data_IF_434121514052
#
_entry.id   IF_434121514052
#
_cell.length_a   1.000
_cell.length_b   1.000
_cell.length_c   1.000
_cell.angle_alpha   90.00
_cell.angle_beta   90.00
_cell.angle_gamma   90.00
#
_symmetry.space_group_name_H-M   'P 1'
#
loop_
_entity.id
_entity.type
_entity.pdbx_description
1 polymer ?
#
# COMPACT_ATOMS: atom_id res chain seq x y z
N UNK A 1 8.72 -14.04 20.79
CA UNK A 1 7.25 -13.25 20.53
C UNK A 1 6.88 -14.10 19.51
N UNK A 2 5.80 -14.32 19.54
CA UNK A 2 5.44 -14.69 17.87
C UNK A 2 5.00 -13.79 16.70
N UNK A 3 5.93 -13.91 15.95
CA UNK A 3 5.54 -12.69 14.63
C UNK A 3 4.32 -12.49 14.30
N UNK A 4 3.65 -11.33 13.80
CA UNK A 4 3.07 -10.93 12.86
C UNK A 4 2.74 -11.80 11.49
N UNK A 5 1.70 -11.69 10.95
CA UNK A 5 1.88 -12.70 9.79
C UNK A 5 0.60 -11.60 9.00
N UNK A 6 0.73 -11.65 7.56
CA UNK A 6 -0.38 -10.80 6.42
C UNK A 6 -1.36 -12.28 6.08
N UNK A 7 -2.44 -11.61 5.48
CA UNK A 7 -3.40 -12.49 4.91
C UNK A 7 -2.72 -13.64 4.10
N UNK A 8 -1.62 -13.38 3.30
CA UNK A 8 -0.59 -13.95 2.64
C UNK A 8 0.32 -14.99 2.61
N UNK A 9 0.17 -14.86 4.32
CA UNK A 9 1.33 -15.91 5.03
C UNK A 9 0.96 -17.48 4.45
N UNK A 10 0.00 -18.15 4.16
CA UNK A 10 0.13 -19.30 3.84
C UNK A 10 0.07 -19.54 2.41
N UNK A 11 0.24 -18.38 1.52
CA UNK A 11 0.02 -18.73 0.03
C UNK A 11 1.53 -18.64 -0.26
N UNK A 12 2.79 -17.72 0.48
CA UNK A 12 3.94 -17.85 0.81
C UNK A 12 4.48 -18.86 0.98
N UNK A 13 4.01 -19.78 1.77
CA UNK A 13 4.90 -21.06 2.53
C UNK A 13 3.94 -21.69 1.33
N UNK A 14 3.18 -22.07 0.76
CA UNK A 14 2.85 -23.00 -0.23
C UNK A 14 3.41 -22.68 -1.72
N UNK A 15 4.16 -21.84 -1.94
CA UNK A 15 5.09 -21.34 -2.74
C UNK A 15 6.49 -21.56 -2.61
N UNK A 16 7.35 -22.14 -1.29
CA UNK A 16 8.21 -22.71 -0.74
C UNK A 16 9.35 -21.16 -0.55
N UNK A 17 8.85 -20.39 -0.42
CA UNK A 17 8.85 -18.75 0.44
C UNK A 17 9.81 -19.10 1.78
N UNK A 18 11.27 -18.42 1.14
CA UNK A 18 12.09 -17.63 2.60
C UNK A 18 12.06 -17.00 3.22
N UNK A 19 10.84 -17.66 4.89
CA UNK A 19 10.57 -16.66 5.68
C UNK A 19 11.32 -16.02 6.19
N UNK A 20 11.39 -14.73 6.85
CA UNK A 20 12.29 -14.11 7.82
C UNK A 20 11.76 -13.24 8.76
N UNK A 21 12.15 -12.82 10.02
CA UNK A 21 11.59 -11.67 11.21
C UNK A 21 11.91 -10.40 9.94
N UNK A 22 11.10 -9.31 9.46
CA UNK A 22 11.23 -8.30 8.92
C UNK A 22 10.38 -7.54 9.81
N UNK A 23 10.82 -6.64 11.10
CA UNK A 23 10.11 -5.93 11.60
C UNK A 23 9.24 -6.28 12.76
N UNK A 24 9.17 -7.86 13.06
CA UNK A 24 8.08 -7.83 13.97
C UNK A 24 7.21 -8.80 12.93
N UNK A 25 7.57 -8.91 11.91
CA UNK A 25 6.51 -9.56 10.61
C UNK A 25 7.26 -10.66 10.02
N UNK A 26 6.01 -12.29 9.91
CA UNK A 26 6.87 -12.98 9.38
C UNK A 26 6.67 -13.09 7.63
N UNK A 27 7.80 -12.64 6.95
CA UNK A 27 7.90 -12.01 5.66
C UNK A 27 8.22 -12.57 4.50
N UNK A 28 8.30 -13.40 3.55
CA UNK A 28 9.08 -13.62 2.26
C UNK A 28 10.28 -12.67 1.84
N UNK A 29 11.39 -13.47 2.30
CA UNK A 29 12.68 -12.89 1.72
C UNK A 29 12.95 -13.12 0.18
N UNK A 30 12.74 -14.05 0.30
CA UNK A 30 12.93 -14.55 -1.69
C UNK A 30 11.99 -16.11 -1.83
N UNK A 31 11.73 -16.35 -3.08
CA UNK A 31 10.67 -17.78 -3.43
C UNK A 31 12.24 -18.42 -3.95
N UNK A 32 13.45 -18.31 -3.88
CA UNK A 32 14.62 -18.79 -4.79
C UNK A 32 15.55 -17.81 -4.38
N UNK A 33 15.56 -17.29 -5.65
CA UNK A 33 16.84 -16.30 -6.02
C UNK A 33 16.11 -14.58 -5.92
N UNK A 34 16.63 -14.16 -5.25
CA UNK A 34 16.78 -12.75 -4.90
C UNK A 34 17.06 -11.84 -6.44
N UNK A 35 18.21 -12.48 -6.69
CA UNK A 35 18.47 -11.75 -8.77
C UNK A 35 17.51 -12.27 -9.76
N UNK A 36 17.30 -13.47 -9.71
CA UNK A 36 16.46 -13.66 -10.69
C UNK A 36 14.78 -13.34 -10.47
N UNK A 37 14.44 -12.88 -8.88
CA UNK A 37 13.34 -12.16 -8.79
C UNK A 37 13.62 -11.08 -9.57
N UNK A 38 14.45 -9.74 -8.88
CA UNK A 38 15.03 -8.53 -9.47
C UNK A 38 14.62 -8.36 -10.88
N UNK A 39 15.34 -9.82 -11.67
CA UNK A 39 15.14 -9.57 -12.92
C UNK A 39 13.95 -9.77 -13.62
N UNK A 40 13.03 -10.63 -13.34
CA UNK A 40 11.51 -10.63 -13.48
C UNK A 40 11.10 -9.50 -13.32
N UNK A 41 11.23 -8.63 -12.15
CA UNK A 41 10.83 -7.41 -12.43
C UNK A 41 10.72 -6.24 -13.21
N UNK A 42 12.44 -6.27 -13.81
CA UNK A 42 12.87 -5.69 -14.17
C UNK A 42 12.69 -6.09 -15.83
N UNK A 43 12.15 -6.97 -16.28
CA UNK A 43 11.95 -7.80 -17.22
C UNK A 43 10.62 -7.77 -17.54
N UNK A 44 9.87 -7.68 -16.72
CA UNK A 44 8.40 -8.66 -17.20
C UNK A 44 7.39 -7.90 -16.35
N UNK A 45 7.21 -8.72 -15.05
CA UNK A 45 6.02 -8.05 -13.70
C UNK A 45 5.99 -9.14 -12.73
N UNK A 46 6.66 -8.78 -11.79
CA UNK A 46 6.55 -9.00 -10.06
C UNK A 46 5.59 -8.59 -9.36
N UNK A 47 5.20 -9.50 -8.27
CA UNK A 47 4.36 -9.05 -7.35
C UNK A 47 4.71 -9.19 -5.69
N UNK A 48 4.38 -8.04 -4.96
CA UNK A 48 5.27 -8.44 -3.79
C UNK A 48 3.96 -7.67 -2.44
N UNK A 49 4.27 -8.74 -1.57
CA UNK A 49 3.33 -8.95 -0.59
C UNK A 49 3.70 -7.94 0.56
N UNK A 50 2.48 -6.26 0.07
CA UNK A 50 3.19 -5.15 0.97
C UNK A 50 2.15 -5.15 2.19
N UNK A 51 1.22 -6.25 2.33
CA UNK A 51 0.17 -6.08 3.38
C UNK A 51 0.92 -5.41 4.43
N UNK A 52 2.28 -5.85 4.85
CA UNK A 52 2.65 -5.19 6.58
C UNK A 52 2.68 -3.97 7.07
N UNK A 53 2.86 -3.18 5.64
CA UNK A 53 2.51 -1.61 6.17
C UNK A 53 1.14 -1.65 6.76
N UNK A 54 1.01 -0.50 6.95
CA UNK A 54 -0.56 0.23 7.55
C UNK A 54 -1.49 0.88 6.55
N UNK A 55 -2.56 0.51 6.02
CA UNK A 55 -3.74 1.45 5.55
C UNK A 55 -4.11 2.41 6.70
N UNK A 56 -4.13 3.78 6.75
CA UNK A 56 -4.98 4.55 7.83
C UNK A 56 -5.75 5.83 7.09
N UNK A 57 -7.28 5.31 7.30
CA UNK A 57 -8.04 6.21 6.44
C UNK A 57 -8.47 7.20 8.00
N UNK A 58 -8.23 8.95 7.10
CA UNK A 58 -8.56 9.92 7.95
C UNK A 58 -9.18 10.81 7.37
N UNK A 59 -10.37 11.08 8.11
CA UNK A 59 -11.46 11.14 7.72
C UNK A 59 -12.07 12.71 8.52
N UNK A 60 -13.34 13.43 7.74
CA UNK A 60 -13.73 14.76 8.62
C UNK A 60 -13.14 16.00 8.04
N UNK A 61 -14.17 17.42 7.97
CA UNK A 61 -13.83 18.42 7.47
C UNK A 61 -12.45 19.05 8.04
N UNK A 62 -12.16 18.55 8.72
CA UNK A 62 -11.05 19.06 8.81
C UNK A 62 -9.33 18.51 8.55
N UNK A 63 -9.51 17.61 7.86
CA UNK A 63 -8.62 16.42 7.62
C UNK A 63 -7.64 17.20 6.87
N UNK A 64 -7.67 17.92 5.70
CA UNK A 64 -6.80 18.37 4.71
C UNK A 64 -6.00 19.52 6.36
N UNK A 65 -6.43 20.30 6.87
CA UNK A 65 -5.64 21.33 7.64
C UNK A 65 -5.05 20.53 8.85
N UNK A 66 -5.81 19.25 9.29
CA UNK A 66 -4.72 18.30 9.88
C UNK A 66 -3.60 18.06 9.35
N UNK A 67 -3.52 17.33 8.03
CA UNK A 67 -2.05 16.71 7.45
C UNK A 67 -1.85 18.20 6.80
N UNK A 68 -1.65 19.54 6.89
CA UNK A 68 -1.15 20.22 6.69
C UNK A 68 -0.36 20.56 7.90
N UNK A 69 -0.72 20.48 8.84
CA UNK A 69 0.34 20.58 10.57
C UNK A 69 1.31 19.53 10.77
N UNK A 70 0.90 17.81 9.97
CA UNK A 70 1.35 16.62 10.30
C UNK A 70 3.00 16.88 9.12
N UNK A 71 2.32 17.27 8.18
CA UNK A 71 3.81 16.25 7.13
C UNK A 71 4.03 17.63 6.50
N UNK A 72 5.36 17.35 6.01
CA UNK A 72 6.34 18.15 5.46
C UNK A 72 6.30 18.78 4.05
N UNK A 73 5.32 18.05 3.37
CA UNK A 73 5.29 18.22 2.31
C UNK A 73 3.79 19.09 2.03
N UNK A 74 3.64 19.38 0.74
CA UNK A 74 2.40 20.19 0.81
C UNK A 74 1.16 19.91 0.66
N UNK A 75 0.44 19.14 1.42
CA UNK A 75 -1.10 18.78 0.99
C UNK A 75 -2.39 19.13 0.37
N UNK A 76 -2.00 20.64 0.56
CA UNK A 76 -2.67 21.46 -0.92
C UNK A 76 -2.58 21.11 -2.25
N UNK A 77 -1.57 20.81 -2.71
CA UNK A 77 -1.13 20.17 -3.87
C UNK A 77 -1.89 19.02 -4.30
N UNK A 78 -2.88 18.46 -3.67
CA UNK A 78 -4.00 17.24 -3.76
C UNK A 78 -5.12 17.80 -3.98
N UNK A 79 -5.37 18.11 -5.13
CA UNK A 79 -6.84 18.96 -5.60
C UNK A 79 -8.20 17.99 -6.67
N UNK A 80 -7.15 16.62 -6.63
CA UNK A 80 -7.95 16.19 -7.75
C UNK A 80 -8.29 14.57 -7.07
N UNK A 81 -9.51 14.01 -6.93
CA UNK A 81 -9.58 12.39 -6.58
C UNK A 81 -8.34 11.47 -6.81
N UNK A 82 -8.18 10.41 -6.07
CA UNK A 82 -6.93 9.59 -6.42
C UNK A 82 -5.47 10.64 -6.83
N UNK A 83 -5.07 11.86 -6.46
CA UNK A 83 -4.17 12.45 -6.04
C UNK A 83 -3.47 12.20 -4.67
N UNK A 84 -1.99 11.55 -5.13
CA UNK A 84 -1.17 11.15 -3.93
C UNK A 84 0.00 12.06 -4.01
N UNK A 85 0.61 11.84 -2.84
CA UNK A 85 2.47 12.53 -2.73
C UNK A 85 2.78 11.50 -1.86
N UNK A 86 3.96 11.94 -1.70
CA UNK A 86 4.83 11.20 -0.52
C UNK A 86 5.21 12.05 0.29
N UNK A 87 5.52 12.20 1.34
CA UNK A 87 5.81 13.07 2.63
C UNK A 87 6.72 12.42 3.89
N UNK A 88 7.50 13.31 4.66
CA UNK A 88 7.17 12.53 5.90
C UNK A 88 6.46 13.16 6.37
N UNK A 89 6.59 12.64 7.81
CA UNK A 89 5.89 12.64 9.02
C UNK A 89 6.66 13.60 10.33
N UNK A 90 6.35 14.35 10.70
CA UNK A 90 7.62 15.10 11.56
C UNK A 90 7.27 15.50 12.64
N UNK A 91 8.31 15.29 13.60
CA UNK A 91 7.62 15.79 14.73
C UNK A 91 7.97 17.45 15.05
N UNK A 92 7.49 18.04 16.45
CA UNK A 92 7.95 19.53 16.28
C UNK A 92 9.47 20.34 15.84
N UNK A 93 9.92 18.98 16.02
CA UNK A 93 11.52 19.75 16.34
C UNK A 93 12.37 19.76 14.87
N UNK A 94 11.16 19.23 13.66
CA UNK A 94 11.63 18.91 12.56
C UNK A 94 12.30 17.29 11.71
N UNK A 95 12.45 16.36 13.19
CA UNK A 95 12.94 15.41 13.28
C UNK A 95 11.79 14.37 13.13
N UNK A 96 12.16 13.76 11.63
CA UNK A 96 11.39 12.57 11.08
C UNK A 96 10.83 11.45 11.39
N UNK A 97 9.76 11.26 11.86
CA UNK A 97 8.90 10.18 12.69
C UNK A 97 8.69 8.78 11.49
N UNK A 98 8.30 9.01 10.24
CA UNK A 98 8.26 7.93 9.34
C UNK A 98 8.49 8.82 8.12
N UNK A 99 8.06 8.25 7.06
CA UNK A 99 7.99 8.42 5.78
C UNK A 99 6.32 7.71 5.28
N UNK A 100 5.66 8.55 4.42
CA UNK A 100 4.68 7.52 3.74
C UNK A 100 4.26 8.19 3.03
N UNK A 101 2.77 7.76 2.40
CA UNK A 101 2.16 8.15 1.22
C UNK A 101 0.83 8.41 1.66
N UNK A 102 -0.04 10.16 0.85
CA UNK A 102 -1.04 9.94 1.30
C UNK A 102 -2.06 10.31 -0.07
N UNK A 103 -2.95 9.48 -0.18
CA UNK A 103 -4.10 9.30 -1.52
C UNK A 103 -5.37 10.80 -0.90
N UNK A 104 -5.83 11.79 -1.65
CA UNK A 104 -6.95 12.15 -1.73
C UNK A 104 -8.02 11.72 -2.35
N UNK A 105 -8.95 11.74 -1.63
CA UNK A 105 -10.39 10.87 -2.14
C UNK A 105 -11.44 11.68 -2.41
N UNK A 106 -11.45 13.07 -0.81
CA UNK A 106 -12.44 13.43 -1.35
C UNK A 106 -11.97 14.91 0.02
N UNK A 107 -12.88 15.61 0.34
CA UNK A 107 -12.02 16.98 1.07
C UNK A 107 -12.74 16.82 2.95
N UNK A 108 -13.15 15.41 2.69
CA UNK A 108 -13.24 14.99 4.05
C UNK A 108 -12.65 13.67 4.09
N UNK A 109 -11.58 12.95 3.14
CA UNK A 109 -11.52 11.95 3.45
C UNK A 109 -9.90 11.67 2.87
N UNK A 110 -8.87 11.36 3.37
CA UNK A 110 -7.65 10.95 2.80
C UNK A 110 -7.14 9.91 3.36
N UNK A 111 -6.47 8.89 2.35
CA UNK A 111 -5.90 7.86 2.66
C UNK A 111 -4.64 7.84 2.67
N UNK A 112 -3.93 6.96 3.81
CA UNK A 112 -2.69 7.27 4.60
C UNK A 112 -2.14 5.76 4.43
N UNK A 113 -0.67 5.67 3.81
CA UNK A 113 0.31 4.44 4.05
C UNK A 113 1.40 4.37 4.55
N UNK A 114 1.51 3.62 6.24
CA UNK A 114 2.83 4.02 6.85
C UNK A 114 3.35 2.78 6.22
N UNK A 115 4.50 3.21 7.35
CA UNK A 115 5.39 1.46 7.25
C UNK A 115 5.26 0.94 8.11
N UNK A 116 5.50 -0.54 8.31
CA UNK A 116 4.96 -1.70 8.80
C UNK A 116 5.61 -1.63 10.79
N UNK A 117 7.18 -1.24 10.41
CA UNK A 117 7.70 -0.94 11.78
C UNK A 117 6.89 0.01 12.93
N UNK A 118 7.00 1.29 12.02
CA UNK A 118 6.35 2.66 12.80
C UNK A 118 5.10 2.32 12.96
N UNK A 119 4.30 1.60 12.00
CA UNK A 119 2.74 2.09 12.63
C UNK A 119 2.20 2.09 13.23
N UNK A 120 2.06 1.35 14.78
CA UNK A 120 1.58 1.77 15.97
C UNK A 120 2.20 2.81 16.79
N UNK A 121 3.28 3.41 16.45
CA UNK A 121 3.78 4.56 16.71
C UNK A 121 3.11 6.13 15.85
N UNK A 122 2.97 5.39 14.35
CA UNK A 122 2.67 6.21 13.68
C UNK A 122 0.86 6.87 14.15
N UNK A 123 0.25 5.75 14.31
CA UNK A 123 -1.01 6.03 14.52
C UNK A 123 -1.18 7.35 15.99
N UNK A 124 -0.28 6.53 17.36
CA UNK A 124 -0.25 7.21 18.34
C UNK A 124 -0.11 8.70 18.22
N UNK A 125 0.71 8.69 16.92
CA UNK A 125 1.20 10.16 17.24
C UNK A 125 0.46 11.08 16.59
N UNK A 126 -0.35 10.31 15.30
CA UNK A 126 -1.55 10.99 14.74
C UNK A 126 -2.66 11.60 15.77
N UNK A 127 -3.21 10.39 16.36
CA UNK A 127 -4.24 10.68 17.36
C UNK A 127 -3.43 11.79 18.69
N UNK A 128 -2.54 11.54 19.27
CA UNK A 128 -2.12 12.91 20.15
C UNK A 128 -2.16 14.07 19.31
N UNK A 129 -1.46 14.41 17.82
CA UNK A 129 -1.96 15.67 17.15
C UNK A 129 -2.98 15.71 16.70
N UNK A 130 -3.61 14.95 17.02
CA UNK A 130 -5.42 15.33 16.72
C UNK A 130 -6.25 15.86 17.54
N UNK A 131 -5.95 15.27 18.76
CA UNK A 131 -5.92 15.72 20.20
C UNK A 131 -5.96 17.07 20.55
N UNK A 132 -4.44 16.96 20.31
CA UNK A 132 -3.56 18.59 20.89
C UNK A 132 -3.77 19.96 19.95
N UNK A 133 -4.32 19.37 18.58
CA UNK A 133 -4.79 20.46 17.68
C UNK A 133 -6.49 21.03 17.76
N UNK A 134 -6.99 20.14 18.18
CA UNK A 134 -8.53 19.89 18.45
C UNK A 134 -9.03 19.81 16.87
N UNK A 135 -8.43 18.99 16.24
CA UNK A 135 -8.87 18.66 14.65
C UNK A 135 -9.89 18.15 14.33
N UNK A 136 -10.76 16.87 15.63
CA UNK A 136 -11.87 16.53 15.74
C UNK A 136 -11.81 15.44 13.87
N UNK A 137 -10.93 14.76 13.95
CA UNK A 137 -10.96 13.68 12.85
C UNK A 137 -10.89 12.86 13.33
N UNK A 138 -11.69 11.33 12.49
CA UNK A 138 -11.30 10.52 12.70
C UNK A 138 -9.97 9.64 11.66
N UNK A 139 -9.36 8.98 13.13
CA UNK A 139 -8.47 8.03 12.39
C UNK A 139 -8.44 6.61 12.52
N UNK A 140 -8.39 5.79 10.94
CA UNK A 140 -8.95 4.30 11.36
C UNK A 140 -8.01 3.77 10.43
N UNK A 141 -6.98 2.61 11.51
CA UNK A 141 -6.07 1.82 10.82
C UNK A 141 -6.93 0.27 10.11
N UNK A 142 -6.23 -0.11 8.87
CA UNK A 142 -6.86 -1.12 8.08
C UNK A 142 -6.12 -1.70 7.63
N UNK A 143 -5.22 -2.55 8.98
CA UNK A 143 -4.40 -3.18 8.24
C UNK A 143 -4.93 -4.85 9.29
N UNK A 144 -5.56 -4.50 10.13
CA UNK A 144 -6.34 -5.66 11.02
C UNK A 144 -7.73 -4.78 11.35
N UNK A 145 -8.56 -5.97 12.50
CA UNK A 145 -9.89 -5.19 12.81
C UNK A 145 -10.87 -5.58 12.14
N UNK A 146 -11.79 -4.14 11.79
CA UNK A 146 -12.85 -4.44 10.44
C UNK A 146 -12.68 -4.04 9.34
N UNK A 147 -12.65 -4.53 8.14
CA UNK A 147 -12.64 -4.35 7.13
C UNK A 147 -11.26 -4.34 6.95
N UNK A 148 -10.48 -4.68 6.76
CA UNK A 148 -8.90 -4.64 6.99
C UNK A 148 -8.67 -4.82 5.23
N UNK A 149 -7.67 -3.74 4.62
CA UNK A 149 -6.94 -4.27 3.56
C UNK A 149 -5.67 -4.76 3.71
N UNK A 150 -5.85 -5.43 2.76
CA UNK A 150 -4.29 -5.98 2.11
C UNK A 150 -3.70 -5.16 0.91
N UNK A 151 -2.54 -5.34 0.71
CA UNK A 151 -1.61 -4.44 -0.46
C UNK A 151 -0.69 -5.08 -0.92
N UNK A 152 -1.00 -5.47 -2.37
CA UNK A 152 -0.32 -6.33 -3.59
C UNK A 152 0.37 -5.37 -4.53
N UNK A 153 1.99 -5.26 -4.55
CA UNK A 153 2.53 -3.97 -5.42
C UNK A 153 2.94 -5.41 -6.81
N UNK A 154 2.44 -4.85 -8.11
CA UNK A 154 2.35 -5.47 -9.09
C UNK A 154 3.46 -4.59 -9.68
N UNK A 155 4.72 -5.09 -10.16
CA UNK A 155 5.89 -4.03 -11.11
C UNK A 155 6.71 -4.38 -11.57
N UNK A 156 6.70 -3.94 -12.78
CA UNK A 156 7.57 -3.75 -14.23
C UNK A 156 6.85 -3.71 -15.51
N UNK A 157 7.37 -3.88 -16.60
CA UNK A 157 7.23 -2.91 -17.82
C UNK A 157 5.74 -3.60 -18.24
N UNK A 158 5.70 -5.10 -17.68
CA UNK A 158 4.09 -5.69 -18.40
C UNK A 158 2.78 -5.63 -17.41
N UNK A 159 3.53 -4.71 -16.05
CA UNK A 159 2.68 -5.25 -14.92
C UNK A 159 1.01 -5.12 -14.86
N UNK A 160 0.99 -3.71 -15.65
CA UNK A 160 -0.20 -3.07 -15.64
C UNK A 160 -1.15 -3.82 -16.29
N UNK A 161 -0.81 -4.18 -17.68
CA UNK A 161 -1.26 -5.26 -18.62
C UNK A 161 -2.06 -6.67 -17.51
N UNK A 162 -0.88 -7.57 -17.31
CA UNK A 162 -1.59 -8.51 -16.42
C UNK A 162 -2.08 -8.26 -15.39
N UNK A 163 -2.29 -6.81 -14.21
CA UNK A 163 -3.29 -6.48 -13.83
C UNK A 163 -4.53 -6.77 -14.28
N UNK A 164 -4.69 -5.98 -15.68
CA UNK A 164 -5.81 -5.87 -16.30
C UNK A 164 -6.77 -6.69 -16.88
N UNK A 165 -5.57 -8.71 -17.44
CA UNK A 165 -5.96 -9.70 -17.52
C UNK A 165 -6.98 -10.24 -16.21
N UNK A 166 -6.25 -10.14 -14.78
CA UNK A 166 -7.16 -10.28 -13.69
C UNK A 166 -8.17 -9.52 -12.96
N UNK A 167 -8.00 -7.82 -13.25
CA UNK A 167 -9.31 -7.07 -13.16
C UNK A 167 -9.34 -6.12 -14.16
N UNK A 168 -10.18 -6.26 -14.91
CA UNK A 168 -10.54 -6.38 -16.77
C UNK A 168 -11.36 -5.23 -15.85
N UNK A 169 -12.50 -4.97 -14.89
CA UNK A 169 -12.66 -3.78 -14.76
C UNK A 169 -12.38 -2.72 -14.08
N UNK A 170 -11.31 -2.85 -13.78
CA UNK A 170 -9.89 -1.33 -13.39
C UNK A 170 -9.84 -0.90 -14.51
N UNK A 171 -9.40 -1.22 -15.68
CA UNK A 171 -8.57 -0.81 -16.89
C UNK A 171 -9.15 0.31 -17.34
N UNK A 172 -10.43 0.95 -17.41
CA UNK A 172 -11.01 2.37 -17.85
C UNK A 172 -10.03 3.23 -16.92
N UNK A 173 -10.32 2.72 -15.69
CA UNK A 173 -10.24 3.69 -14.32
C UNK A 173 -8.79 4.57 -14.41
N UNK A 174 -7.71 3.13 -14.99
CA UNK A 174 -6.52 3.21 -14.44
C UNK A 174 -5.75 2.85 -15.88
N UNK A 175 -6.36 3.06 -17.05
CA UNK A 175 -5.51 3.30 -18.42
C UNK A 175 -4.26 4.48 -18.23
N UNK A 176 -5.29 5.52 -18.07
CA UNK A 176 -4.41 7.04 -18.34
C UNK A 176 -4.08 7.52 -16.67
N UNK A 177 -3.93 6.98 -15.84
CA UNK A 177 -3.56 7.02 -14.39
C UNK A 177 -2.10 7.29 -14.33
N UNK A 178 -1.95 8.77 -13.89
CA UNK A 178 -0.69 9.51 -13.47
C UNK A 178 0.15 8.82 -12.67
N UNK A 179 1.05 8.78 -12.47
CA UNK A 179 2.14 8.10 -11.54
C UNK A 179 1.79 9.09 -10.28
N UNK A 180 1.42 8.87 -8.98
CA UNK A 180 1.13 8.96 -7.89
C UNK A 180 -0.22 9.66 -8.07
N UNK A 181 -1.37 8.86 -8.69
CA UNK A 181 -2.18 8.73 -8.49
C UNK A 181 -3.12 7.65 -8.64
N UNK A 182 -4.14 7.37 -7.92
CA UNK A 182 -4.82 6.40 -7.46
C UNK A 182 -6.41 6.02 -8.36
N UNK A 183 -7.04 4.87 -8.13
CA UNK A 183 -8.75 4.87 -8.65
C UNK A 183 -9.13 4.14 -7.37
N UNK A 184 -10.16 4.32 -7.53
CA UNK A 184 -11.27 3.06 -5.94
C UNK A 184 -12.58 2.41 -7.25
N UNK A 185 -12.37 1.24 -7.30
CA UNK A 185 -13.30 0.36 -8.48
C UNK A 185 -13.99 -0.31 -7.45
N UNK A 186 -15.64 -0.04 -7.25
CA UNK A 186 -16.15 -0.92 -5.91
C UNK A 186 -16.57 -2.04 -6.79
N UNK A 187 -16.98 -2.43 -7.85
CA UNK A 187 -17.03 -3.86 -8.35
C UNK A 187 -15.77 -4.49 -8.84
N UNK A 188 -15.45 -4.98 -8.16
CA UNK A 188 -14.34 -6.17 -9.16
C UNK A 188 -14.56 -7.35 -8.80
N UNK A 189 -13.48 -8.75 -9.37
CA UNK A 189 -14.13 -10.06 -9.02
C UNK A 189 -13.64 -10.08 -7.30
N UNK A 190 -12.58 -8.91 -6.67
CA UNK A 190 -12.21 -9.24 -5.21
C UNK A 190 -12.62 -8.26 -4.55
N UNK A 191 -13.47 -7.17 -4.73
CA UNK A 191 -14.82 -6.44 -4.17
C UNK A 191 -14.24 -4.91 -4.56
N UNK A 192 -14.22 -3.92 -3.76
CA UNK A 192 -13.79 -2.75 -3.82
C UNK A 192 -12.38 -2.81 -4.04
N UNK A 193 -11.69 -1.96 -5.03
CA UNK A 193 -10.15 -2.51 -5.19
C UNK A 193 -9.39 -0.50 -5.76
N UNK A 194 -8.44 -0.95 -4.50
CA UNK A 194 -7.72 0.59 -5.09
C UNK A 194 -6.88 0.70 -5.49
N UNK A 195 -6.87 1.32 -6.79
CA UNK A 195 -5.37 0.94 -7.58
C UNK A 195 -4.65 1.69 -7.92
N UNK A 196 -3.65 1.66 -7.46
CA UNK A 196 -2.64 2.99 -7.40
C UNK A 196 -1.49 2.85 -8.20
N UNK A 197 -1.36 4.12 -8.91
CA UNK A 197 0.35 4.34 -10.03
C UNK A 197 1.21 4.76 -9.08
N UNK A 198 1.69 3.76 -7.83
CA UNK A 198 2.91 3.98 -7.17
C UNK A 198 3.63 3.04 -6.87
N UNK A 199 4.67 2.59 -6.53
CA UNK A 199 5.55 1.53 -6.35
C UNK A 199 7.16 2.45 -6.06
N UNK A 200 7.75 0.98 -5.68
CA UNK A 200 9.04 1.26 -4.82
C UNK A 200 10.23 0.46 -5.36
N UNK A 201 9.87 0.21 -6.69
CA UNK A 201 10.92 -0.31 -7.81
C UNK A 201 11.95 0.37 -8.92
N UNK A 202 10.76 1.62 -9.11
CA UNK A 202 11.67 2.44 -10.45
C UNK A 202 10.89 2.04 -11.57
N UNK A 203 9.91 0.39 -11.64
CA UNK A 203 9.35 0.28 -12.90
C UNK A 203 8.19 0.99 -12.65
N UNK A 204 7.30 0.80 -14.06
CA UNK A 204 5.96 0.42 -13.49
C UNK A 204 4.69 -0.05 -13.36
N UNK A 205 3.82 0.10 -12.77
CA UNK A 205 3.03 -0.63 -11.89
C UNK A 205 2.10 -0.15 -11.46
N UNK A 206 1.34 -0.65 -10.47
CA UNK A 206 0.20 -0.81 -9.52
C UNK A 206 0.46 -1.56 -8.35
N UNK A 207 0.12 -0.25 -7.05
CA UNK A 207 -0.31 -0.43 -5.70
C UNK A 207 -1.59 -1.09 -5.69
N UNK A 208 -2.26 -2.37 -5.12
CA UNK A 208 -3.37 -2.82 -5.54
C UNK A 208 -4.06 -2.93 -3.63
N UNK A 209 -4.78 -2.58 -3.17
CA UNK A 209 -5.77 -2.51 -2.21
C UNK A 209 -6.93 -3.02 -1.97
N UNK A 210 -7.25 -4.07 -1.79
CA UNK A 210 -8.49 -5.23 -1.82
C UNK A 210 -9.13 -5.66 -0.26
N UNK A 211 -9.83 -5.91 -0.18
CA UNK A 211 -10.19 -6.39 1.64
C UNK A 211 -9.47 -7.81 1.62
N UNK A 212 -8.60 -7.76 3.03
CA UNK A 212 -7.83 -8.63 3.50
C UNK A 212 -8.45 -10.38 3.05
N UNK A 213 -9.35 -10.46 2.92
CA UNK A 213 -10.12 -11.56 2.48
C UNK A 213 -9.92 -12.10 1.07
N UNK A 214 -9.50 -11.29 0.47
CA UNK A 214 -9.56 -11.21 -1.13
C UNK A 214 -8.09 -11.53 -1.58
N UNK A 215 -6.87 -10.95 -0.61
CA UNK A 215 -6.00 -10.68 -0.98
C UNK A 215 -5.15 -12.55 -1.84
N UNK A 216 -5.49 -13.56 -0.59
CA UNK A 216 -4.97 -14.99 -1.46
C UNK A 216 -5.49 -15.22 -2.84
N UNK A 217 -6.63 -14.82 -3.03
CA UNK A 217 -7.23 -15.36 -4.26
C UNK A 217 -6.67 -14.44 -5.37
N UNK A 218 -6.75 -12.55 -5.16
CA UNK A 218 -5.91 -12.18 -6.11
C UNK A 218 -4.46 -12.14 -6.47
N UNK A 219 -3.79 -12.86 -5.95
CA UNK A 219 -2.32 -13.36 -5.20
C UNK A 219 -2.10 -14.08 -6.35
N UNK A 220 -3.08 -15.23 -6.31
CA UNK A 220 -2.99 -16.40 -6.96
C UNK A 220 -4.14 -16.45 -8.33
N UNK A 221 -4.38 -15.53 -8.50
CA UNK A 221 -5.05 -15.08 -9.77
C UNK A 221 -4.05 -14.50 -10.54
N UNK A 222 -2.81 -13.16 -9.50
CA UNK A 222 -2.03 -12.70 -10.45
C UNK A 222 -0.48 -14.00 -10.86
N UNK A 223 -0.43 -14.87 -9.77
CA UNK A 223 0.35 -16.00 -10.45
C UNK A 223 -0.17 -16.81 -11.45
N UNK A 224 -1.37 -16.89 -11.44
CA UNK A 224 -1.88 -17.85 -12.89
C UNK A 224 -1.69 -17.03 -13.95
N UNK A 225 -1.98 -15.52 -13.87
CA UNK A 225 -1.63 -14.48 -15.32
C UNK A 225 0.26 -14.14 -15.32
N UNK A 226 1.25 -15.17 -14.93
CA UNK A 226 2.37 -15.04 -14.84
C UNK A 226 2.70 -14.36 -14.29
N UNK A 227 2.70 -13.38 -13.35
CA UNK A 227 2.71 -12.65 -12.38
C UNK A 227 4.16 -13.39 -11.10
N UNK A 228 5.12 -13.03 -11.03
CA UNK A 228 6.22 -13.39 -10.64
C UNK A 228 6.12 -13.22 -9.09
N UNK A 229 6.21 -13.80 -8.31
CA UNK A 229 6.22 -13.62 -6.49
C UNK A 229 7.64 -13.17 -6.33
N UNK A 230 7.99 -11.65 -5.86
CA UNK A 230 9.55 -11.80 -5.17
C UNK A 230 9.23 -10.86 -4.13
N UNK A 231 10.10 -11.50 -3.08
CA UNK A 231 9.96 -10.97 -1.78
C UNK A 231 11.13 -10.04 -1.47
N UNK A 232 11.53 -9.93 -0.47
CA UNK A 232 11.91 -8.56 0.36
C UNK A 232 13.41 -8.46 0.16
N UNK A 233 14.27 -9.30 -0.28
CA UNK A 233 15.36 -9.43 -0.84
C UNK A 233 15.53 -9.34 -2.36
N UNK A 234 14.45 -8.86 -3.13
CA UNK A 234 15.25 -8.19 -3.96
C UNK A 234 13.86 -6.51 -4.79
N UNK A 235 13.03 -6.78 -3.26
CA UNK A 235 12.78 -5.26 -3.14
C UNK A 235 13.35 -4.01 -2.80
N UNK A 236 14.43 -4.50 -2.03
CA UNK A 236 15.77 -3.65 -1.72
C UNK A 236 16.79 -3.85 -2.38
#
# INVERSE_FOLDING_TARGET
MTLKATPLNSAHRALGAKMVDFGGWDMPVNYGSQIEEHNAVRSDAGMFDVSHMCVVDVKGANTRAFLRGLLANNVDKLQVPGKALYSCMLNPEGGVIDDLIVYFLSEDWFRIVVNAGTADKDVAWMNAQNAATNSSVSITQRRDGNDPIALIAVQGPNARAKVWQVLPTTQASTENLKPFNAAIVGDTAFGEAMVARTGYTGEDGFEIGVPASQAEALWNALLAAGVKPAGLGARD
#
